data_IF_910844837914
#
_entry.id   IF_910844837914
#
_cell.length_a   1.000
_cell.length_b   1.000
_cell.length_c   1.000
_cell.angle_alpha   90.00
_cell.angle_beta   90.00
_cell.angle_gamma   90.00
#
_symmetry.space_group_name_H-M   'P 1'
#
loop_
_entity.id
_entity.type
_entity.pdbx_description
1 polymer ?
#
# COMPACT_ATOMS: atom_id res chain seq x y z
N UNK A 1 -41.24 39.12 -2.82
CA UNK A 1 -40.26 38.46 -2.06
C UNK A 1 -39.80 36.70 -2.24
N UNK A 2 -40.68 36.02 -2.76
CA UNK A 2 -40.47 34.78 -3.54
C UNK A 2 -40.17 34.62 -4.71
N UNK A 3 -39.96 35.30 -5.68
CA UNK A 3 -39.68 35.54 -6.88
C UNK A 3 -37.65 35.66 -6.85
N UNK A 4 -37.63 36.48 -5.86
CA UNK A 4 -36.10 37.09 -5.89
C UNK A 4 -35.23 35.56 -5.21
N UNK A 5 -35.96 34.80 -4.33
CA UNK A 5 -35.24 33.64 -3.37
C UNK A 5 -35.59 32.43 -4.46
N UNK A 6 -36.04 31.94 -5.92
CA UNK A 6 -35.77 31.19 -6.69
C UNK A 6 -34.85 31.66 -7.48
N UNK A 7 -34.64 33.19 -7.65
CA UNK A 7 -33.58 33.41 -8.74
C UNK A 7 -32.23 33.22 -8.36
N UNK A 8 -31.80 33.48 -6.70
CA UNK A 8 -30.87 33.31 -6.24
C UNK A 8 -30.39 31.69 -5.54
N UNK A 9 -31.37 31.00 -5.41
CA UNK A 9 -31.28 29.84 -5.79
C UNK A 9 -30.71 28.69 -7.04
N UNK A 10 -31.03 29.43 -8.24
CA UNK A 10 -31.22 28.47 -9.01
C UNK A 10 -29.71 29.21 -9.69
N UNK A 11 -29.12 30.39 -9.45
CA UNK A 11 -28.09 31.16 -9.38
C UNK A 11 -26.99 30.57 -8.50
N UNK A 12 -27.63 30.03 -7.25
CA UNK A 12 -26.42 29.54 -6.59
C UNK A 12 -26.33 27.87 -6.90
N UNK A 13 -26.82 26.76 -7.56
CA UNK A 13 -26.87 25.41 -8.12
C UNK A 13 -26.07 25.78 -9.51
N UNK A 14 -26.02 26.90 -10.04
CA UNK A 14 -25.60 26.94 -11.15
C UNK A 14 -24.25 27.48 -11.45
N UNK A 15 -23.85 28.20 -10.20
CA UNK A 15 -22.43 28.12 -10.29
C UNK A 15 -22.11 26.96 -9.33
N UNK A 16 -22.10 26.39 -8.24
CA UNK A 16 -21.92 25.03 -7.88
C UNK A 16 -21.24 24.32 -9.10
N UNK A 17 -22.49 23.92 -10.27
CA UNK A 17 -21.87 22.89 -11.06
C UNK A 17 -21.32 23.24 -12.36
N UNK A 18 -20.51 24.83 -12.02
CA UNK A 18 -19.54 25.12 -12.84
C UNK A 18 -18.36 24.93 -11.86
N UNK A 19 -17.96 25.06 -10.93
CA UNK A 19 -17.10 24.69 -10.02
C UNK A 19 -16.80 23.28 -10.09
N UNK A 20 -17.72 22.18 -9.72
CA UNK A 20 -17.79 20.49 -9.72
C UNK A 20 -16.97 19.80 -11.40
N UNK A 21 -17.11 20.81 -11.96
CA UNK A 21 -16.90 20.44 -13.66
C UNK A 21 -15.32 20.19 -13.75
N UNK A 22 -14.83 21.63 -13.06
CA UNK A 22 -12.85 21.50 -12.86
C UNK A 22 -12.32 20.85 -12.31
N UNK A 23 -13.02 20.19 -11.04
CA UNK A 23 -12.34 19.72 -9.82
C UNK A 23 -12.24 18.23 -10.72
N UNK A 24 -12.69 17.77 -11.98
CA UNK A 24 -12.92 16.44 -11.78
C UNK A 24 -12.45 16.23 -13.77
N UNK A 25 -12.04 17.22 -13.91
CA UNK A 25 -11.28 17.31 -15.45
C UNK A 25 -10.41 16.60 -16.00
N UNK A 26 -10.33 15.48 -16.73
CA UNK A 26 -9.36 14.88 -17.15
C UNK A 26 -8.90 15.32 -18.77
N UNK A 27 -8.53 15.77 -19.45
CA UNK A 27 -8.22 16.63 -21.11
C UNK A 27 -7.58 15.32 -21.72
N UNK A 28 -6.53 14.84 -21.34
CA UNK A 28 -6.27 13.84 -22.04
C UNK A 28 -6.48 12.63 -21.91
N UNK A 29 -7.30 12.12 -21.44
CA UNK A 29 -8.09 10.69 -20.88
C UNK A 29 -7.30 9.48 -20.63
N UNK A 30 -6.16 9.89 -19.73
CA UNK A 30 -5.10 8.70 -18.96
C UNK A 30 -5.80 8.46 -17.26
N UNK A 31 -6.55 9.07 -16.99
CA UNK A 31 -7.39 8.51 -15.57
C UNK A 31 -6.97 9.51 -14.64
N UNK A 32 -6.01 10.32 -14.85
CA UNK A 32 -5.30 11.41 -13.71
C UNK A 32 -6.10 13.14 -13.99
N UNK A 33 -6.65 13.46 -13.34
CA UNK A 33 -7.45 14.86 -13.14
C UNK A 33 -6.13 15.74 -13.65
N UNK A 34 -6.50 17.27 -14.84
CA UNK A 34 -5.74 17.74 -14.77
C UNK A 34 -4.91 18.42 -13.19
N UNK A 35 -5.76 18.73 -11.71
CA UNK A 35 -5.50 19.21 -10.90
C UNK A 35 -4.44 17.82 -10.44
N UNK A 36 -4.59 16.88 -10.54
CA UNK A 36 -3.55 15.62 -9.81
C UNK A 36 -2.34 16.30 -10.55
N UNK A 37 -2.21 15.58 -11.84
CA UNK A 37 -0.97 15.81 -13.11
C UNK A 37 -0.57 17.10 -12.44
N UNK A 38 -1.03 18.67 -12.91
CA UNK A 38 -0.46 19.94 -12.15
C UNK A 38 0.04 19.60 -11.26
N UNK A 39 -0.45 18.65 -10.03
CA UNK A 39 0.19 18.53 -8.34
C UNK A 39 1.35 17.97 -7.95
N UNK A 40 1.41 17.15 -9.05
CA UNK A 40 2.56 15.72 -9.41
C UNK A 40 3.39 16.30 -10.38
N UNK A 41 3.59 17.32 -11.69
CA UNK A 41 4.01 17.82 -12.37
C UNK A 41 4.30 17.09 -13.81
N UNK A 42 3.25 16.12 -14.33
CA UNK A 42 2.69 15.69 -15.16
C UNK A 42 2.19 17.08 -16.22
N UNK A 43 2.12 16.41 -17.74
CA UNK A 43 1.24 17.55 -18.45
C UNK A 43 -0.61 16.52 -19.10
N UNK A 44 -1.20 17.51 -18.54
CA UNK A 44 -2.85 17.48 -18.14
C UNK A 44 -3.60 17.56 -19.75
N UNK A 45 -2.66 17.72 -21.10
CA UNK A 45 -2.71 17.46 -22.12
C UNK A 45 -1.70 16.34 -22.85
N UNK A 46 -1.28 15.39 -22.24
CA UNK A 46 -0.44 14.31 -22.84
C UNK A 46 -0.77 12.93 -22.28
N UNK A 47 -1.56 12.54 -22.93
CA UNK A 47 -1.63 10.78 -21.83
C UNK A 47 -0.77 9.86 -22.24
N UNK A 48 0.64 10.04 -22.53
CA UNK A 48 1.98 9.87 -22.17
C UNK A 48 2.73 10.25 -20.91
N UNK A 49 2.11 11.54 -20.38
CA UNK A 49 3.15 11.85 -19.12
C UNK A 49 1.90 11.49 -18.22
N UNK A 50 1.45 10.22 -17.66
CA UNK A 50 1.04 9.77 -16.68
C UNK A 50 1.63 9.65 -15.48
N UNK A 51 1.01 10.37 -13.87
CA UNK A 51 1.67 10.01 -12.59
C UNK A 51 1.92 8.78 -12.48
N UNK A 52 1.39 7.54 -12.66
CA UNK A 52 2.04 5.89 -12.57
C UNK A 52 1.52 5.48 -13.88
N UNK A 53 2.69 4.91 -14.37
CA UNK A 53 2.29 4.11 -15.83
C UNK A 53 1.55 2.91 -15.09
N UNK A 54 1.31 2.06 -13.76
CA UNK A 54 0.43 1.44 -13.47
C UNK A 54 -0.97 1.76 -12.94
N UNK A 55 -1.66 2.98 -13.66
CA UNK A 55 -2.60 3.59 -13.55
C UNK A 55 -2.86 3.27 -11.71
N UNK A 56 -1.96 3.69 -10.99
CA UNK A 56 -2.42 3.46 -9.12
C UNK A 56 -2.85 4.96 -9.00
N UNK A 57 -4.11 5.24 -8.00
CA UNK A 57 -4.35 6.49 -7.53
C UNK A 57 -3.27 7.09 -6.73
N UNK A 58 -3.25 8.71 -7.14
CA UNK A 58 -2.84 9.74 -6.60
C UNK A 58 -3.24 10.62 -5.37
N UNK A 59 -2.95 10.84 -4.48
CA UNK A 59 -3.28 11.36 -3.49
C UNK A 59 -2.70 13.16 -3.49
N UNK A 60 -3.27 13.88 -4.07
CA UNK A 60 -2.88 15.49 -4.00
C UNK A 60 -2.62 15.55 -2.31
N UNK A 61 -3.26 15.28 -1.52
CA UNK A 61 -3.27 15.57 -0.16
C UNK A 61 -2.77 14.79 1.19
N UNK A 62 -1.82 13.50 0.48
CA UNK A 62 -0.74 12.46 0.60
C UNK A 62 -0.13 13.66 1.59
N UNK A 63 0.63 14.53 1.32
CA UNK A 63 1.61 15.80 2.52
C UNK A 63 0.73 15.99 3.79
N UNK A 64 -0.56 16.32 3.84
CA UNK A 64 -1.28 16.76 4.62
C UNK A 64 -1.60 15.68 6.18
N UNK A 65 -1.55 14.50 5.48
CA UNK A 65 -1.18 13.34 6.44
C UNK A 65 -0.74 13.42 7.36
N UNK A 66 -0.74 12.99 8.58
CA UNK A 66 0.52 12.85 10.13
C UNK A 66 1.07 11.72 9.79
N UNK A 67 2.58 11.93 9.21
CA UNK A 67 3.23 10.83 9.13
C UNK A 67 3.79 10.50 10.32
N UNK A 68 4.13 9.27 11.22
CA UNK A 68 4.54 8.99 12.97
C UNK A 68 6.32 8.75 12.11
N UNK A 69 6.54 8.61 11.00
CA UNK A 69 7.98 8.34 10.24
C UNK A 69 9.06 6.84 10.68
N UNK A 70 9.62 6.54 10.12
CA UNK A 70 10.46 5.29 10.50
C UNK A 70 11.26 6.10 12.13
N UNK A 71 10.96 5.48 13.38
CA UNK A 71 11.87 5.70 14.51
C UNK A 71 13.06 5.04 14.77
N UNK A 72 14.14 5.30 14.83
CA UNK A 72 15.16 4.50 15.11
C UNK A 72 14.99 4.09 16.50
N UNK A 73 16.19 3.22 17.00
CA UNK A 73 16.20 2.54 18.52
C UNK A 73 17.33 3.41 19.21
N UNK A 74 17.90 4.57 19.17
CA UNK A 74 18.87 5.40 19.76
C UNK A 74 18.15 5.89 21.05
N UNK A 75 17.37 6.56 20.85
CA UNK A 75 16.33 7.16 21.99
C UNK A 75 14.66 6.67 22.00
N UNK A 76 14.56 6.80 23.38
CA UNK A 76 13.09 6.09 23.71
C UNK A 76 12.03 7.55 23.31
N UNK A 77 10.71 7.12 22.78
CA UNK A 77 10.26 6.00 22.58
C UNK A 77 10.60 5.28 21.16
N UNK A 78 10.91 4.08 21.47
CA UNK A 78 11.50 3.66 20.44
C UNK A 78 10.88 2.80 19.37
N UNK A 79 11.29 2.94 17.77
CA UNK A 79 10.57 2.86 17.04
C UNK A 79 10.42 0.68 16.77
N UNK A 80 9.27 0.50 16.00
CA UNK A 80 9.10 -0.84 15.52
C UNK A 80 10.23 -1.57 15.32
N UNK A 81 10.36 -2.89 15.97
CA UNK A 81 11.84 -3.84 15.64
C UNK A 81 12.90 -3.68 16.31
N UNK A 82 12.92 -2.59 17.58
CA UNK A 82 14.13 -1.99 18.59
C UNK A 82 13.76 -3.23 19.49
N UNK A 83 14.70 -3.07 20.01
CA UNK A 83 14.81 -4.09 21.26
C UNK A 83 14.14 -3.14 22.62
N UNK A 84 13.62 -3.70 23.13
CA UNK A 84 12.77 -3.07 24.57
C UNK A 84 12.71 -4.13 25.62
N UNK A 85 12.51 -3.44 26.86
CA UNK A 85 12.53 -4.62 28.03
C UNK A 85 11.06 -4.02 28.50
N UNK A 86 10.14 -3.38 28.46
CA UNK A 86 8.98 -3.13 28.58
C UNK A 86 8.23 -2.17 27.66
N UNK A 87 6.65 -1.89 27.65
CA UNK A 87 5.59 -1.30 26.70
C UNK A 87 6.46 0.28 26.79
N UNK A 88 7.03 0.84 27.69
CA UNK A 88 6.66 1.81 28.09
C UNK A 88 8.06 2.80 26.90
N UNK A 89 8.69 1.95 26.79
CA UNK A 89 9.93 2.31 25.60
C UNK A 89 9.73 2.32 24.36
N UNK A 90 8.85 1.65 23.85
CA UNK A 90 7.96 1.64 22.55
C UNK A 90 6.89 2.88 22.20
N UNK A 91 7.00 3.55 20.74
CA UNK A 91 6.37 4.49 20.12
C UNK A 91 4.70 4.16 20.51
N UNK A 92 3.90 5.05 20.96
CA UNK A 92 2.26 4.68 20.53
C UNK A 92 2.07 4.14 19.47
N UNK A 93 1.01 3.12 20.05
CA UNK A 93 0.26 1.81 19.55
C UNK A 93 1.52 0.99 19.59
N UNK A 94 2.65 0.66 19.96
CA UNK A 94 3.15 -0.43 19.82
C UNK A 94 3.70 -0.86 21.61
N UNK A 95 3.90 -1.94 21.43
CA UNK A 95 4.06 -2.70 22.67
C UNK A 95 5.49 -3.78 22.62
N UNK A 96 6.28 -3.77 23.34
CA UNK A 96 7.02 -4.68 23.79
C UNK A 96 7.09 -6.43 23.48
N UNK A 97 6.40 -6.49 22.81
CA UNK A 97 6.73 -8.06 22.36
C UNK A 97 7.82 -8.80 22.26
N UNK A 98 7.11 -10.29 22.82
CA UNK A 98 8.24 -11.42 22.71
C UNK A 98 8.12 -12.23 21.40
N UNK A 99 9.35 -12.25 20.97
CA UNK A 99 9.08 -12.96 19.20
C UNK A 99 10.56 -13.22 18.81
N UNK A 100 10.30 -14.70 18.40
CA UNK A 100 11.67 -14.98 18.11
C UNK A 100 13.09 -14.87 18.80
N UNK A 101 13.01 -15.31 20.59
CA UNK A 101 13.77 -15.14 21.35
C UNK A 101 14.09 -13.67 21.57
N UNK A 102 13.88 -12.73 21.60
CA UNK A 102 13.97 -11.22 21.46
C UNK A 102 12.96 -10.31 21.99
N UNK A 103 12.58 -9.29 22.86
CA UNK A 103 11.84 -8.34 23.24
C UNK A 103 11.82 -7.50 22.36
N UNK A 104 11.14 -6.85 21.23
CA UNK A 104 11.47 -5.80 20.42
C UNK A 104 9.60 -5.45 20.79
N UNK A 105 9.87 -3.82 20.22
CA UNK A 105 9.10 -2.83 19.56
C UNK A 105 7.92 -3.56 19.12
N UNK A 106 6.27 -3.63 18.61
CA UNK A 106 5.72 -4.44 17.83
C UNK A 106 4.54 -4.19 17.82
N UNK A 107 4.26 -3.33 16.29
CA UNK A 107 3.01 -2.68 16.07
C UNK A 107 1.74 -3.23 16.24
N UNK A 108 0.55 -2.55 17.35
CA UNK A 108 -0.61 -3.29 17.45
C UNK A 108 -1.52 -2.35 16.32
N UNK A 109 -2.54 -3.35 16.45
CA UNK A 109 -3.70 -2.52 15.13
C UNK A 109 -4.41 -1.46 16.16
N UNK A 110 -5.02 -0.75 15.20
CA UNK A 110 -4.64 1.04 15.21
C UNK A 110 -3.66 1.85 14.56
N UNK A 111 -2.32 1.22 14.96
CA UNK A 111 -1.15 1.65 14.55
C UNK A 111 -0.85 2.45 13.37
N UNK A 112 -0.55 3.74 13.63
CA UNK A 112 -0.32 4.37 12.10
C UNK A 112 0.78 3.60 10.92
N UNK A 113 1.06 3.37 9.93
CA UNK A 113 1.99 2.79 9.09
C UNK A 113 2.66 4.09 9.01
N UNK A 114 3.79 4.00 9.04
CA UNK A 114 4.70 5.27 8.45
C UNK A 114 4.57 5.39 6.58
N UNK A 115 5.11 6.78 6.19
CA UNK A 115 5.14 6.78 4.90
C UNK A 115 6.54 6.14 4.12
N UNK A 116 5.56 5.34 3.30
CA UNK A 116 7.18 4.44 2.41
C UNK A 116 6.87 5.04 1.08
N UNK A 117 7.78 4.90 0.48
CA UNK A 117 8.13 5.17 -1.14
C UNK A 117 9.05 3.95 -1.00
N UNK A 118 8.42 2.86 -2.39
CA UNK A 118 9.28 2.02 -3.35
C UNK A 118 9.47 2.17 -4.45
N UNK A 119 9.97 1.59 -5.54
CA UNK A 119 9.81 1.87 -6.89
C UNK A 119 9.01 0.39 -7.38
N UNK A 120 8.05 0.65 -8.12
CA UNK A 120 6.85 -0.21 -8.35
C UNK A 120 7.71 -1.04 -9.51
N UNK A 121 6.83 -1.96 -10.16
CA UNK A 121 7.48 -3.00 -11.61
C UNK A 121 7.13 -1.99 -12.57
N UNK A 122 6.85 -1.08 -12.57
CA UNK A 122 7.31 -0.16 -13.81
C UNK A 122 8.09 0.70 -14.12
N UNK A 123 8.90 1.00 -13.06
CA UNK A 123 10.08 2.14 -12.66
C UNK A 123 9.34 3.25 -11.86
N UNK A 124 7.96 3.46 -11.36
CA UNK A 124 7.92 4.36 -10.80
C UNK A 124 8.05 4.49 -9.22
N UNK A 125 8.03 5.79 -8.71
CA UNK A 125 8.37 5.99 -7.25
C UNK A 125 7.19 5.94 -6.69
N UNK A 126 6.35 4.89 -6.04
CA UNK A 126 5.43 4.69 -5.55
C UNK A 126 4.90 5.28 -3.92
N UNK A 127 3.98 6.13 -4.10
CA UNK A 127 3.97 6.27 -2.96
C UNK A 127 3.05 5.28 -1.60
N UNK A 128 3.22 4.79 -0.82
CA UNK A 128 1.76 3.74 -0.39
C UNK A 128 0.97 4.97 0.24
N UNK A 129 1.53 6.02 0.56
CA UNK A 129 0.25 7.03 1.42
C UNK A 129 -0.53 7.32 0.07
N UNK A 130 -0.20 7.66 -1.34
CA UNK A 130 -1.32 7.53 -2.21
C UNK A 130 -2.37 6.93 -2.08
N UNK A 131 -2.74 5.90 -1.62
CA UNK A 131 -3.98 4.91 -1.40
C UNK A 131 -4.67 5.13 -0.17
N UNK A 132 -4.43 6.07 0.76
CA UNK A 132 -4.98 6.79 1.78
C UNK A 132 -6.60 7.24 1.55
N UNK A 133 -7.39 7.00 1.84
CA UNK A 133 -8.99 7.70 1.40
C UNK A 133 -9.42 7.72 0.05
N UNK A 134 -8.55 6.76 -0.72
CA UNK A 134 -9.23 6.10 -2.09
C UNK A 134 -10.28 5.25 -2.15
N UNK A 135 -11.09 4.87 -0.55
CA UNK A 135 -11.86 4.32 -1.36
C UNK A 135 -12.03 2.81 -0.65
N UNK A 136 -11.21 2.55 -1.02
CA UNK A 136 -10.72 0.48 -0.58
C UNK A 136 -9.83 0.46 0.43
N UNK A 137 -9.84 -0.32 1.37
CA UNK A 137 -9.06 -1.26 2.64
C UNK A 137 -7.82 -1.13 1.92
N UNK A 138 -6.63 -1.48 2.60
CA UNK A 138 -5.21 -1.78 1.99
C UNK A 138 -4.52 -2.84 1.99
N UNK A 139 -4.62 -4.12 1.46
CA UNK A 139 -3.74 -4.96 1.78
C UNK A 139 -2.26 -5.24 1.38
N UNK A 140 -1.39 -5.09 2.48
CA UNK A 140 -0.06 -5.53 2.59
C UNK A 140 0.75 -6.96 2.41
N UNK A 141 1.17 -7.07 1.34
CA UNK A 141 2.28 -7.96 1.62
C UNK A 141 3.56 -8.07 1.58
N UNK A 142 4.23 -8.42 3.12
CA UNK A 142 5.60 -8.47 2.94
C UNK A 142 6.19 -10.16 2.75
N UNK A 143 7.09 -9.94 1.00
CA UNK A 143 7.23 -10.96 0.48
C UNK A 143 8.72 -10.97 0.49
N UNK A 144 9.21 -12.41 -0.21
CA UNK A 144 10.80 -12.74 -0.56
C UNK A 144 10.57 -13.37 -1.74
N UNK A 145 11.85 -13.22 -2.98
CA UNK A 145 11.46 -14.00 -4.57
C UNK A 145 11.82 -15.43 -4.51
N UNK A 146 12.58 -15.62 -3.14
CA UNK A 146 13.41 -16.73 -3.01
C UNK A 146 12.47 -17.64 -1.87
N UNK A 147 10.99 -17.75 -1.47
CA UNK A 147 10.39 -18.20 -0.78
C UNK A 147 9.04 -19.05 -1.51
N UNK A 148 9.53 -20.62 -1.61
CA UNK A 148 8.09 -21.38 -2.18
C UNK A 148 6.83 -20.77 -2.11
N UNK A 149 6.37 -20.72 -1.03
CA UNK A 149 4.98 -19.91 -0.78
C UNK A 149 4.80 -18.51 -1.28
N UNK A 150 5.32 -17.88 -1.26
CA UNK A 150 5.33 -16.43 -2.20
C UNK A 150 5.35 -16.65 -3.82
N UNK A 151 5.75 -17.39 -4.47
CA UNK A 151 5.78 -17.56 -5.65
C UNK A 151 4.48 -18.70 -5.95
N UNK A 152 3.81 -19.86 -5.16
CA UNK A 152 3.18 -20.20 -5.03
C UNK A 152 1.53 -19.36 -5.55
N UNK A 153 1.69 -18.29 -4.12
CA UNK A 153 0.53 -17.18 -3.84
C UNK A 153 0.76 -16.49 -5.19
N UNK A 154 1.78 -15.88 -5.24
CA UNK A 154 1.91 -15.44 -7.10
C UNK A 154 0.94 -15.96 -8.26
N UNK A 155 2.04 -17.21 -8.42
CA UNK A 155 1.16 -17.94 -9.41
C UNK A 155 -0.62 -18.13 -9.20
N UNK A 156 -1.08 -18.66 -8.19
CA UNK A 156 -2.42 -18.63 -8.06
C UNK A 156 -2.87 -17.25 -8.26
N UNK A 157 -2.11 -15.99 -7.65
CA UNK A 157 -3.05 -14.62 -8.06
C UNK A 157 -3.43 -14.50 -9.79
N UNK A 158 -1.66 -14.48 -10.41
CA UNK A 158 -1.78 -14.48 -11.67
C UNK A 158 -2.23 -15.57 -12.59
N UNK A 159 -2.19 -16.60 -12.62
CA UNK A 159 -2.74 -17.66 -12.90
C UNK A 159 -4.05 -18.73 -12.74
N UNK A 160 -3.93 -18.24 -11.64
CA UNK A 160 -5.36 -19.12 -11.08
C UNK A 160 -4.63 -21.01 -11.19
N UNK A 161 -2.93 -20.62 -10.82
CA UNK A 161 -2.48 -22.47 -10.29
C UNK A 161 -2.93 -22.60 -9.02
N UNK A 162 -3.68 -23.96 -9.06
CA UNK A 162 -4.54 -24.31 -7.71
C UNK A 162 -3.49 -24.89 -6.72
N UNK A 163 -1.68 -25.27 -7.03
CA UNK A 163 -0.84 -25.81 -6.15
C UNK A 163 -1.07 -24.85 -4.72
N UNK A 164 -1.49 -23.94 -4.50
CA UNK A 164 -1.25 -23.35 -3.36
C UNK A 164 -2.32 -24.22 -2.53
N UNK A 165 -3.37 -24.72 -3.17
CA UNK A 165 -4.04 -25.47 -1.88
C UNK A 165 -3.92 -26.58 -1.25
N UNK A 166 -2.61 -27.11 -1.92
CA UNK A 166 -2.18 -28.46 -1.38
C UNK A 166 -1.31 -28.05 0.11
N UNK A 167 -1.06 -26.88 0.07
CA UNK A 167 -0.03 -26.58 1.32
C UNK A 167 -1.22 -26.41 3.02
N UNK A 168 -0.04 -26.59 3.68
CA UNK A 168 -1.32 -27.17 4.66
C UNK A 168 -1.51 -25.67 5.74
N UNK A 169 -0.64 -24.52 5.37
CA UNK A 169 -1.52 -23.38 5.58
C UNK A 169 -2.72 -22.70 5.06
N UNK A 170 -2.87 -23.43 3.52
CA UNK A 170 -3.81 -22.83 2.87
C UNK A 170 -5.29 -23.15 3.32
N UNK A 171 -6.38 -22.34 3.50
CA UNK A 171 -7.58 -22.25 4.00
C UNK A 171 -8.67 -21.93 2.68
N UNK A 172 -9.80 -22.84 2.63
CA UNK A 172 -10.73 -22.93 1.62
C UNK A 172 -11.26 -21.22 1.50
N UNK A 173 -11.36 -20.56 2.97
CA UNK A 173 -11.74 -18.88 2.65
C UNK A 173 -10.61 -18.11 1.98
N UNK A 174 -9.78 -18.55 2.30
CA UNK A 174 -8.35 -17.40 1.08
C UNK A 174 -8.91 -17.20 -0.32
N UNK A 175 -9.55 -18.44 -0.72
CA UNK A 175 -9.99 -18.43 -2.61
C UNK A 175 -11.06 -16.70 -2.64
N UNK A 176 -11.49 -16.15 -1.64
CA UNK A 176 -11.98 -15.25 -1.29
C UNK A 176 -11.47 -13.96 -1.73
N UNK A 177 -10.26 -14.03 -1.55
CA UNK A 177 -8.76 -12.82 -1.47
C UNK A 177 -9.13 -12.79 -3.16
N UNK A 178 -8.66 -13.94 -3.90
CA UNK A 178 -8.55 -13.65 -5.18
C UNK A 178 -9.90 -13.07 -6.01
N UNK A 179 -11.12 -13.46 -5.94
CA UNK A 179 -12.23 -12.64 -6.16
C UNK A 179 -12.30 -11.27 -5.70
N UNK A 180 -11.69 -10.62 -4.67
CA UNK A 180 -11.85 -9.35 -4.11
C UNK A 180 -10.82 -8.37 -4.65
N UNK A 181 -9.63 -8.99 -5.11
CA UNK A 181 -8.32 -8.69 -5.82
C UNK A 181 -8.56 -8.41 -7.08
N UNK A 182 -9.46 -9.27 -7.54
CA UNK A 182 -9.62 -9.34 -9.10
C UNK A 182 -10.36 -7.88 -9.16
N UNK A 183 -11.73 -8.07 -8.45
CA UNK A 183 -12.50 -7.51 -8.61
C UNK A 183 -12.20 -5.86 -8.46
N UNK A 184 -11.05 -5.71 -7.69
CA UNK A 184 -10.42 -3.96 -7.01
C UNK A 184 -10.88 -3.43 -5.88
N UNK A 185 -11.66 -4.36 -5.29
CA UNK A 185 -12.03 -3.86 -3.85
C UNK A 185 -11.29 -3.85 -2.87
N UNK A 186 -10.23 -4.01 -2.86
CA UNK A 186 -9.17 -3.66 -2.06
C UNK A 186 -7.71 -3.44 -3.28
N UNK A 187 -6.82 -2.68 -2.44
CA UNK A 187 -5.30 -2.02 -2.49
C UNK A 187 -4.56 -3.02 -2.47
N UNK A 188 -4.10 -4.02 -2.93
CA UNK A 188 -3.16 -4.55 -2.58
C UNK A 188 -2.12 -4.18 -3.21
N UNK A 189 -1.24 -4.54 -2.04
CA UNK A 189 0.27 -3.74 -2.19
C UNK A 189 1.58 -5.04 -1.91
N UNK A 190 2.23 -5.54 -2.91
CA UNK A 190 3.41 -6.53 -2.48
C UNK A 190 5.00 -5.71 -2.16
N UNK A 191 5.29 -5.94 -1.07
CA UNK A 191 6.59 -5.72 -0.88
C UNK A 191 7.60 -6.59 -0.62
N UNK A 192 8.58 -6.33 -1.74
CA UNK A 192 9.77 -7.07 -1.59
C UNK A 192 10.60 -6.81 -0.76
N UNK A 193 11.43 -7.45 0.07
CA UNK A 193 12.62 -7.55 0.96
C UNK A 193 13.39 -8.12 0.73
N UNK A 194 13.77 -9.39 -0.08
CA UNK A 194 14.54 -10.14 -0.51
C UNK A 194 14.56 -10.29 -1.97
N UNK A 195 15.83 -10.84 -2.52
CA UNK A 195 15.91 -11.13 -3.53
C UNK A 195 14.99 -12.81 -4.10
N UNK A 196 15.82 -13.03 -5.21
CA UNK A 196 15.65 -14.73 -5.41
C UNK A 196 16.48 -15.88 -4.74
N UNK A 197 18.15 -15.15 -4.33
CA UNK A 197 18.37 -15.93 -3.69
C UNK A 197 18.20 -15.98 -1.75
N UNK A 198 18.11 -16.59 -1.11
CA UNK A 198 18.14 -16.26 0.12
C UNK A 198 19.18 -15.68 0.45
N UNK A 199 19.11 -14.65 1.56
CA UNK A 199 20.00 -13.82 1.97
C UNK A 199 20.48 -12.69 1.38
N UNK A 200 20.11 -12.68 0.31
CA UNK A 200 20.23 -11.60 -0.71
C UNK A 200 19.13 -10.56 -0.70
N UNK A 201 19.73 -9.28 -0.67
CA UNK A 201 18.67 -8.12 -0.55
C UNK A 201 17.93 -8.17 -2.64
N UNK A 202 16.97 -7.36 -1.81
CA UNK A 202 16.20 -7.02 -3.05
C UNK A 202 16.78 -5.83 -3.94
N UNK A 203 16.96 -5.80 -4.85
CA UNK A 203 16.94 -4.86 -6.39
C UNK A 203 15.93 -4.31 -6.51
N UNK A 204 16.15 -3.05 -7.15
CA UNK A 204 15.32 -2.01 -7.51
C UNK A 204 14.26 -2.56 -9.23
N UNK A 205 15.15 -3.01 -9.77
CA UNK A 205 14.33 -4.39 -10.89
C UNK A 205 14.17 -5.67 -10.96
N UNK A 206 13.80 -5.77 -9.69
CA UNK A 206 13.31 -7.26 -9.11
C UNK A 206 11.61 -6.87 -9.28
N UNK A 207 10.99 -5.87 -8.83
CA UNK A 207 9.34 -5.62 -8.94
C UNK A 207 9.12 -6.00 -10.07
N UNK A 208 9.94 -5.51 -11.02
CA UNK A 208 9.51 -5.68 -13.03
C UNK A 208 10.02 -7.00 -12.92
N UNK A 209 10.81 -8.11 -12.42
CA UNK A 209 10.97 -9.40 -13.14
C UNK A 209 10.44 -10.11 -12.06
N UNK A 210 9.37 -9.83 -10.99
CA UNK A 210 8.73 -10.54 -10.48
C UNK A 210 7.32 -10.58 -11.12
N UNK A 211 6.92 -9.16 -11.48
CA UNK A 211 5.75 -8.71 -12.69
C UNK A 211 5.38 -9.31 -13.46
N UNK A 212 6.82 -9.64 -14.59
CA UNK A 212 6.97 -10.43 -16.23
C UNK A 212 6.55 -11.90 -15.34
N UNK A 213 7.04 -12.72 -14.61
CA UNK A 213 7.03 -13.91 -13.88
C UNK A 213 5.38 -13.90 -13.25
N UNK A 214 4.89 -12.91 -12.94
CA UNK A 214 3.23 -13.11 -12.14
C UNK A 214 2.37 -12.10 -12.22
N UNK A 215 2.14 -11.57 -13.47
CA UNK A 215 1.58 -10.60 -13.93
C UNK A 215 0.33 -10.04 -13.46
N UNK A 216 -0.19 -9.09 -12.52
CA UNK A 216 -1.53 -8.97 -12.60
C UNK A 216 -1.88 -7.56 -12.11
N UNK A 217 -3.04 -6.94 -13.02
CA UNK A 217 -3.31 -5.39 -12.91
C UNK A 217 -4.20 -4.85 -11.60
N UNK A 218 -4.05 -5.47 -10.54
CA UNK A 218 -4.56 -5.03 -9.45
C UNK A 218 -3.37 -5.18 -8.59
N UNK A 219 -2.80 -5.45 -8.50
CA UNK A 219 -1.25 -6.35 -7.04
C UNK A 219 -0.41 -4.91 -7.85
N UNK A 220 0.02 -4.16 -6.91
CA UNK A 220 1.02 -2.97 -7.00
C UNK A 220 2.46 -3.74 -6.06
N UNK A 221 3.64 -4.29 -7.05
CA UNK A 221 5.03 -5.04 -6.89
C UNK A 221 5.56 -4.02 -6.44
N UNK A 222 6.08 -3.54 -5.21
CA UNK A 222 7.33 -2.55 -4.90
C UNK A 222 8.57 -3.31 -4.19
N UNK A 223 9.57 -2.17 -4.38
CA UNK A 223 10.80 -3.25 -3.44
C UNK A 223 11.10 -2.33 -2.08
N UNK A 224 11.43 -2.90 -1.43
CA UNK A 224 12.43 -2.25 0.17
C UNK A 224 13.38 -2.76 0.04
N UNK A 225 14.42 -2.67 -0.67
CA UNK A 225 15.99 -3.04 -0.21
C UNK A 225 16.33 -2.71 1.22
N UNK A 226 16.09 -1.78 2.35
CA UNK A 226 16.87 -1.55 3.15
C UNK A 226 15.91 -2.39 4.60
N UNK A 227 14.69 -3.25 4.14
CA UNK A 227 13.58 -3.92 4.68
C UNK A 227 13.05 -3.15 6.08
N UNK A 228 13.16 -1.91 5.41
CA UNK A 228 12.54 -0.86 6.58
C UNK A 228 10.90 -1.38 7.35
N UNK A 229 10.17 -1.56 5.98
CA UNK A 229 8.72 -2.13 6.20
C UNK A 229 8.90 -3.40 7.03
N UNK A 230 9.44 -4.62 6.91
CA UNK A 230 9.73 -5.61 7.20
C UNK A 230 9.77 -5.59 8.84
N UNK A 231 10.84 -4.68 9.07
CA UNK A 231 11.14 -4.08 10.33
C UNK A 231 10.48 -3.69 11.36
N UNK A 232 9.88 -2.82 10.58
CA UNK A 232 8.56 -1.82 11.13
C UNK A 232 7.59 -2.99 11.75
N UNK A 233 7.12 -3.88 10.63
CA UNK A 233 5.93 -4.51 10.95
C UNK A 233 6.34 -6.28 11.58
N UNK A 234 7.27 -6.01 11.47
CA UNK A 234 7.74 -7.52 12.52
C UNK A 234 7.40 -9.02 11.88
N UNK A 235 6.64 -9.35 10.74
CA UNK A 235 6.02 -10.79 10.73
C UNK A 235 7.09 -11.85 11.13
N UNK A 236 6.31 -12.86 11.66
CA UNK A 236 6.69 -14.10 12.11
C UNK A 236 6.99 -14.95 10.70
N UNK A 237 6.77 -14.84 9.82
CA UNK A 237 7.13 -15.74 8.74
C UNK A 237 6.89 -14.93 7.11
N UNK A 238 7.13 -15.65 6.37
CA UNK A 238 6.72 -14.81 4.97
C UNK A 238 6.52 -16.19 4.37
N UNK A 239 5.30 -15.33 3.31
CA UNK A 239 4.68 -14.26 2.71
C UNK A 239 3.76 -13.91 4.27
N UNK A 240 3.94 -12.57 4.69
CA UNK A 240 2.74 -11.73 5.73
C UNK A 240 2.21 -10.85 5.00
N UNK A 241 1.13 -10.87 5.98
CA UNK A 241 0.21 -9.78 5.32
C UNK A 241 -0.73 -9.19 6.50
N UNK A 242 -1.01 -8.04 5.95
CA UNK A 242 -1.72 -6.63 6.97
C UNK A 242 -2.87 -6.17 6.43
N UNK A 243 -3.94 -5.94 7.12
CA UNK A 243 -4.80 -5.36 6.52
C UNK A 243 -4.99 -4.02 7.39
N UNK A 244 -4.57 -2.97 6.16
CA UNK A 244 -4.82 -1.35 6.89
C UNK A 244 -6.67 -0.73 6.22
N UNK A 245 -6.73 -0.27 7.07
CA UNK A 245 -7.93 0.95 6.67
C UNK A 245 -7.73 2.10 5.97
N UNK A 246 -8.30 2.66 5.60
CA UNK A 246 -8.31 3.99 4.62
C UNK A 246 -7.30 4.60 4.86
N UNK A 247 -7.42 5.17 6.44
CA UNK A 247 -6.36 6.34 6.61
C UNK A 247 -4.99 5.85 7.37
N UNK A 248 -4.60 4.41 6.70
CA UNK A 248 -3.09 3.64 7.04
C UNK A 248 -3.16 3.47 8.09
N UNK A 249 -4.32 3.14 9.25
CA UNK A 249 -3.65 2.04 10.19
C UNK A 249 -4.00 1.14 10.17
N UNK A 250 -3.20 0.03 11.27
CA UNK A 250 -3.56 -1.43 11.17
C UNK A 250 -4.80 -1.91 11.09
N UNK A 251 -5.46 -2.69 10.69
CA UNK A 251 -7.10 -3.20 10.96
C UNK A 251 -6.31 -4.56 11.77
N UNK A 252 -5.63 -5.42 10.82
CA UNK A 252 -5.25 -6.63 11.31
C UNK A 252 -3.59 -6.51 11.15
N UNK A 253 -3.15 -7.09 12.32
CA UNK A 253 -1.36 -7.33 12.54
C UNK A 253 -1.47 -8.35 11.32
N UNK A 254 -0.18 -8.62 11.23
CA UNK A 254 0.28 -9.79 10.58
C UNK A 254 -0.05 -11.56 11.19
N UNK A 255 0.03 -12.06 10.35
CA UNK A 255 0.57 -13.30 10.54
C UNK A 255 0.94 -13.83 9.51
N UNK A 256 2.19 -14.36 9.16
CA UNK A 256 3.35 -15.10 8.46
C UNK A 256 2.43 -16.36 7.94
N UNK A 257 2.71 -16.96 6.92
CA UNK A 257 2.59 -18.38 6.35
C UNK A 257 3.94 -19.50 6.11
#
# INVERSE_FOLDING_TARGET
MLKIYKILTLLIICVSSLFANDYYKDTDEDGYTDRQEKKFGSDPNDPSSVIYKGGWPYNMYKNNAPDPGFRGCTNAPYGNGCDCQDDTECMQGSICGYQFQTRQCTPLAGTKVPRFVGVDQFGDYFDLYDLMNQGYPILIELSAMYTPQANLLSSWFSSGDESVFEMKWWQPNFEQMKHIVDAGEVYYVRILHKGSTKGEPVEIGDATIWNDAYPHVNIITITDPEERMKTWFRPTGLPAFFMLNQDMTIRVPAEGV
#
